data_IF_494021245453
#
_entry.id   IF_494021245453
#
_cell.length_a   1.000
_cell.length_b   1.000
_cell.length_c   1.000
_cell.angle_alpha   90.00
_cell.angle_beta   90.00
_cell.angle_gamma   90.00
#
_symmetry.space_group_name_H-M   'P 1'
#
loop_
_entity.id
_entity.type
_entity.pdbx_description
1 polymer ?
#
# COMPACT_ATOMS: atom_id res chain seq x y z
N UNK A 1 30.01 -5.11 19.97
CA UNK A 1 29.30 -5.04 19.62
C UNK A 1 28.36 -4.45 19.82
N UNK A 2 28.73 -4.14 19.48
CA UNK A 2 27.46 -4.10 19.78
C UNK A 2 27.43 -2.71 19.26
N UNK A 3 28.30 -1.83 18.77
CA UNK A 3 27.60 -0.67 18.54
C UNK A 3 27.08 -1.27 17.65
N UNK A 4 27.48 -1.59 16.49
CA UNK A 4 26.58 -1.88 15.31
C UNK A 4 25.60 -2.40 15.64
N UNK A 5 24.94 -2.86 17.07
CA UNK A 5 23.60 -2.38 17.18
C UNK A 5 23.45 -1.58 17.51
N UNK A 6 23.79 -1.04 18.04
CA UNK A 6 23.23 0.44 18.67
C UNK A 6 22.65 1.52 17.28
N UNK A 7 23.32 0.89 15.65
CA UNK A 7 22.72 1.74 14.72
C UNK A 7 21.50 0.95 14.34
N UNK A 8 21.18 0.08 14.85
CA UNK A 8 20.25 -0.76 14.24
C UNK A 8 18.80 -0.21 14.57
N UNK A 9 17.79 0.00 13.51
CA UNK A 9 16.57 0.42 13.51
C UNK A 9 15.80 -0.69 14.07
N UNK A 10 14.88 -0.47 15.35
CA UNK A 10 13.86 -1.10 15.82
C UNK A 10 13.10 -1.80 14.11
N UNK A 11 12.90 -3.15 14.36
CA UNK A 11 11.52 -3.58 13.19
C UNK A 11 10.47 -4.07 14.28
N UNK A 12 9.27 -3.67 13.68
CA UNK A 12 8.06 -3.96 13.98
C UNK A 12 8.01 -4.06 15.46
N UNK A 13 7.89 -2.98 16.60
CA UNK A 13 7.82 -2.19 17.60
C UNK A 13 6.70 -2.93 17.22
N UNK A 14 5.67 -3.34 18.22
CA UNK A 14 4.32 -4.09 18.63
C UNK A 14 3.59 -2.73 18.25
N UNK A 15 3.76 -1.69 18.95
CA UNK A 15 2.79 -0.82 18.72
C UNK A 15 2.69 0.08 17.87
N UNK A 16 3.71 0.01 17.40
CA UNK A 16 3.96 0.90 15.70
C UNK A 16 2.95 -0.11 15.01
N UNK A 17 3.93 -1.09 14.78
CA UNK A 17 2.88 -2.40 13.69
C UNK A 17 2.10 -2.25 13.91
N UNK A 18 0.86 -1.94 14.85
CA UNK A 18 -0.63 -1.82 15.50
C UNK A 18 -1.28 -1.35 14.41
N UNK A 19 -0.34 0.41 14.74
CA UNK A 19 -0.61 1.81 14.58
C UNK A 19 -0.69 1.56 12.59
N UNK A 20 0.07 1.25 12.23
CA UNK A 20 -0.09 1.36 11.06
C UNK A 20 -0.68 0.24 10.54
N UNK A 21 -1.27 -1.10 11.03
CA UNK A 21 -1.76 -2.03 10.70
C UNK A 21 -3.30 -1.28 10.59
N UNK A 22 -3.96 -0.38 11.48
CA UNK A 22 -5.21 -0.16 11.52
C UNK A 22 -5.19 0.66 10.31
N UNK A 23 -3.84 1.53 10.40
CA UNK A 23 -4.06 3.20 8.87
C UNK A 23 -4.23 2.20 7.31
N UNK A 24 -3.40 0.82 7.77
CA UNK A 24 -3.56 0.52 6.55
C UNK A 24 -5.01 -0.38 6.27
N UNK A 25 -5.50 -0.98 6.97
CA UNK A 25 -6.85 -1.29 7.12
C UNK A 25 -7.78 -0.28 6.42
N UNK A 26 -7.77 0.63 6.69
CA UNK A 26 -8.73 2.14 6.86
C UNK A 26 -8.16 2.44 5.64
N UNK A 27 -6.91 2.53 4.82
CA UNK A 27 -7.15 2.62 3.67
C UNK A 27 -7.73 1.75 2.58
N UNK A 28 -6.94 0.61 2.86
CA UNK A 28 -8.15 -0.75 2.16
C UNK A 28 -9.71 -0.65 2.12
N UNK A 29 -10.29 -0.43 3.18
CA UNK A 29 -11.47 -0.30 3.22
C UNK A 29 -12.30 1.05 2.23
N UNK A 30 -11.49 2.65 2.65
CA UNK A 30 -11.65 3.58 1.56
C UNK A 30 -11.30 3.01 0.24
N UNK A 31 -10.36 2.35 0.11
CA UNK A 31 -10.46 2.07 -1.54
C UNK A 31 -11.32 1.08 -2.28
N UNK A 32 -11.60 0.08 -1.55
CA UNK A 32 -13.05 -0.46 -2.26
C UNK A 32 -13.79 -0.07 -2.23
N UNK A 33 -14.38 0.73 -1.36
CA UNK A 33 -15.84 1.40 -1.23
C UNK A 33 -15.92 2.54 -1.63
N UNK A 34 -14.70 2.83 -2.36
CA UNK A 34 -14.63 4.39 -2.96
C UNK A 34 -14.71 5.70 -2.01
N UNK A 35 -14.49 5.77 -0.82
CA UNK A 35 -14.05 6.62 -0.13
C UNK A 35 -12.93 7.45 0.03
N UNK A 36 -13.18 8.67 -1.05
CA UNK A 36 -11.98 9.15 -1.71
C UNK A 36 -11.85 10.45 -1.02
N UNK A 37 -12.55 10.74 0.15
CA UNK A 37 -12.16 11.77 1.30
C UNK A 37 -11.49 11.29 2.09
N UNK A 38 -11.59 9.96 2.93
CA UNK A 38 -10.47 9.00 3.42
C UNK A 38 -9.07 8.80 3.06
N UNK A 39 -9.49 8.62 1.44
CA UNK A 39 -8.21 8.28 0.74
C UNK A 39 -7.56 9.50 0.97
N UNK A 40 -7.96 10.65 0.31
CA UNK A 40 -7.36 11.89 0.30
C UNK A 40 -6.56 12.34 1.70
N UNK A 41 -6.90 12.06 2.88
CA UNK A 41 -6.90 12.03 4.40
C UNK A 41 -5.99 10.89 4.64
N UNK A 42 -5.55 9.61 3.83
CA UNK A 42 -4.38 8.91 4.32
C UNK A 42 -3.60 9.38 3.56
N UNK A 43 -3.45 9.88 2.45
CA UNK A 43 -2.45 10.37 1.20
C UNK A 43 -1.28 11.89 1.62
N UNK A 44 -0.26 11.36 1.97
CA UNK A 44 0.40 13.02 2.33
C UNK A 44 0.38 14.02 1.43
N UNK A 45 -0.47 15.14 1.85
CA UNK A 45 -1.04 16.42 1.27
C UNK A 45 0.48 17.17 0.96
N UNK A 46 1.08 16.82 -0.27
CA UNK A 46 2.28 17.35 -0.43
C UNK A 46 2.96 17.15 -2.25
N UNK A 47 3.54 18.42 -3.15
CA UNK A 47 3.58 18.38 -3.87
C UNK A 47 4.76 16.90 -4.16
N UNK A 48 5.76 16.40 -2.90
CA UNK A 48 6.54 15.10 -2.78
C UNK A 48 5.52 14.00 -2.83
N UNK A 49 4.80 13.82 -2.53
CA UNK A 49 3.92 12.14 -2.85
C UNK A 49 3.18 11.88 -4.11
N UNK A 50 4.28 10.78 -4.33
CA UNK A 50 4.05 10.19 -5.83
C UNK A 50 3.61 8.61 -5.94
N UNK A 51 2.35 8.30 -6.69
CA UNK A 51 1.82 7.36 -6.52
C UNK A 51 1.81 6.72 -8.14
N UNK A 52 2.52 6.19 -8.41
CA UNK A 52 2.72 4.97 -9.78
C UNK A 52 1.52 4.16 -9.70
N UNK A 53 0.57 4.06 -10.67
CA UNK A 53 -0.04 3.37 -10.74
C UNK A 53 0.08 2.14 -12.32
N UNK A 54 -0.78 1.09 -12.69
CA UNK A 54 -0.76 0.01 -13.62
C UNK A 54 -0.25 0.90 -14.79
N UNK A 55 -1.09 2.39 -15.04
CA UNK A 55 -1.55 2.84 -16.45
C UNK A 55 -0.74 4.40 -16.09
N UNK A 56 -0.78 4.77 -15.40
CA UNK A 56 -0.20 5.74 -15.09
C UNK A 56 0.73 6.53 -13.76
N UNK A 57 1.27 7.84 -14.20
CA UNK A 57 2.07 8.16 -13.40
C UNK A 57 1.66 9.38 -12.77
N UNK A 58 1.35 9.47 -11.06
CA UNK A 58 0.57 10.91 -10.58
C UNK A 58 2.02 11.00 -9.72
N UNK A 59 2.40 12.61 -9.71
CA UNK A 59 3.34 13.28 -9.51
C UNK A 59 2.74 14.24 -8.36
N UNK A 60 2.26 14.15 -6.95
CA UNK A 60 2.23 15.27 -6.51
C UNK A 60 0.76 15.01 -5.50
N UNK A 61 0.46 15.50 -5.02
CA UNK A 61 -1.25 15.29 -4.32
C UNK A 61 -2.30 15.85 -5.15
N UNK A 62 -1.91 16.66 -6.19
CA UNK A 62 -3.28 17.01 -6.61
C UNK A 62 -3.18 16.20 -7.82
N UNK A 63 -2.30 16.20 -8.86
CA UNK A 63 -2.13 14.93 -9.57
C UNK A 63 -3.12 13.54 -9.09
N UNK A 64 -3.36 13.09 -8.07
CA UNK A 64 -3.55 11.82 -7.19
C UNK A 64 -4.80 12.37 -6.84
N UNK A 65 -5.34 13.21 -6.39
CA UNK A 65 -7.21 13.54 -6.48
C UNK A 65 -7.27 13.82 -7.44
N UNK A 66 -7.04 14.69 -8.64
CA UNK A 66 -7.75 14.36 -9.96
C UNK A 66 -7.83 13.27 -10.41
N UNK A 67 -6.94 11.79 -10.29
CA UNK A 67 -7.11 10.82 -10.61
C UNK A 67 -8.21 10.20 -10.06
N UNK A 68 -8.32 10.05 -8.65
CA UNK A 68 -9.05 9.07 -7.99
C UNK A 68 -10.88 9.41 -8.45
N UNK A 69 -10.73 11.55 -8.56
CA UNK A 69 -12.43 11.69 -8.84
C UNK A 69 -12.75 11.24 -9.77
N UNK A 70 -11.99 11.10 -11.12
CA UNK A 70 -12.40 11.01 -12.25
C UNK A 70 -12.35 9.60 -12.35
N UNK A 71 -12.26 8.63 -11.96
CA UNK A 71 -12.25 7.27 -12.17
C UNK A 71 -13.31 6.62 -11.46
N UNK A 72 -13.61 5.71 -12.19
CA UNK A 72 -15.41 5.18 -12.05
C UNK A 72 -15.31 4.12 -10.49
N UNK A 73 -16.46 4.47 -9.83
CA UNK A 73 -16.18 3.54 -8.96
C UNK A 73 -16.38 2.45 -8.87
N UNK A 74 -16.96 1.89 -10.03
CA UNK A 74 -16.78 0.24 -10.10
C UNK A 74 -15.62 -0.17 -10.47
N UNK A 75 -15.13 -1.99 -10.27
CA UNK A 75 -14.30 -2.12 -10.34
C UNK A 75 -13.00 -2.00 -9.45
N UNK A 76 -13.75 -1.66 -8.22
CA UNK A 76 -12.55 -1.42 -7.19
C UNK A 76 -12.39 -2.75 -6.27
N UNK A 77 -13.14 -3.14 -6.09
CA UNK A 77 -13.37 -4.78 -5.63
C UNK A 77 -12.01 -5.10 -5.63
N UNK A 78 -11.69 -6.08 -4.56
CA UNK A 78 -10.57 -6.92 -4.53
C UNK A 78 -10.28 -7.84 -3.62
N UNK A 79 -9.51 -8.97 -3.66
CA UNK A 79 -9.30 -9.70 -2.36
C UNK A 79 -7.39 -9.74 -2.19
N UNK A 80 -7.36 -9.40 -1.04
CA UNK A 80 -5.92 -9.36 -0.68
C UNK A 80 -5.24 -10.93 -0.53
N UNK A 81 -4.05 -10.82 -1.11
CA UNK A 81 -3.53 -12.57 -1.07
C UNK A 81 -2.78 -12.38 -0.08
N UNK A 82 -1.86 -11.50 -0.22
CA UNK A 82 -0.93 -11.21 0.69
C UNK A 82 -0.37 -9.75 1.15
N UNK A 83 -0.23 -9.36 2.89
CA UNK A 83 -0.02 -7.84 3.00
C UNK A 83 0.87 -8.19 4.17
N UNK A 84 1.90 -7.78 3.98
CA UNK A 84 3.17 -7.52 4.43
C UNK A 84 3.69 -6.29 5.30
N UNK A 85 3.48 -6.10 6.42
CA UNK A 85 3.59 -4.58 7.15
C UNK A 85 4.89 -4.66 7.80
N UNK A 86 5.97 -3.88 7.64
CA UNK A 86 7.02 -4.02 8.20
C UNK A 86 7.16 -2.60 8.34
N UNK A 87 7.38 -2.08 9.91
CA UNK A 87 7.45 -0.92 10.45
C UNK A 87 9.22 -0.85 10.66
N UNK A 88 9.81 0.66 10.72
CA UNK A 88 11.56 0.89 10.61
C UNK A 88 11.51 1.97 11.86
N UNK A 89 12.12 2.11 13.04
CA UNK A 89 11.73 2.58 13.84
C UNK A 89 10.30 3.14 14.49
N UNK A 90 9.92 4.51 14.60
CA UNK A 90 8.59 4.66 14.91
C UNK A 90 8.32 5.72 13.85
N UNK A 91 8.52 5.92 12.75
CA UNK A 91 8.24 7.02 12.02
C UNK A 91 7.82 6.45 10.51
N UNK A 92 8.27 5.19 10.18
CA UNK A 92 7.86 4.85 8.82
C UNK A 92 7.62 3.62 8.96
N UNK A 93 6.91 2.82 7.37
CA UNK A 93 6.64 1.91 7.35
C UNK A 93 6.74 1.56 5.71
N UNK A 94 6.70 0.38 5.75
CA UNK A 94 6.31 0.20 4.09
C UNK A 94 5.14 -1.56 4.62
N UNK A 95 4.18 -1.18 3.32
CA UNK A 95 3.34 -1.78 3.23
C UNK A 95 3.12 -3.14 1.95
N UNK A 96 3.60 -4.21 1.70
CA UNK A 96 3.67 -4.95 0.47
C UNK A 96 2.42 -5.99 0.28
N UNK A 97 1.54 -5.44 -0.60
CA UNK A 97 0.55 -6.01 -0.93
C UNK A 97 0.19 -6.79 -1.87
N UNK A 98 -0.25 -8.33 -2.08
CA UNK A 98 -0.55 -8.85 -3.60
C UNK A 98 -2.18 -8.97 -3.43
N UNK A 99 -2.64 -8.78 -4.36
CA UNK A 99 -3.99 -8.44 -4.14
C UNK A 99 -4.74 -9.07 -6.11
N UNK A 100 -5.76 -9.02 -6.10
CA UNK A 100 -6.55 -9.70 -7.24
C UNK A 100 -7.76 -9.01 -7.14
N UNK A 101 -8.04 -8.17 -8.30
CA UNK A 101 -9.25 -7.79 -8.53
C UNK A 101 -10.39 -8.65 -8.87
N UNK A 102 -11.68 -8.29 -8.10
CA UNK A 102 -13.01 -8.83 -8.80
C UNK A 102 -12.87 -8.97 -10.11
N UNK A 103 -13.53 -10.06 -10.96
CA UNK A 103 -13.34 -10.22 -12.20
C UNK A 103 -12.12 -10.20 -13.18
N UNK A 104 -10.86 -9.72 -12.45
CA UNK A 104 -9.63 -9.56 -12.64
C UNK A 104 -8.97 -11.32 -13.42
N UNK A 105 -8.31 -11.31 -14.18
CA UNK A 105 -7.38 -12.58 -14.02
C UNK A 105 -5.77 -12.04 -14.14
N UNK A 106 -5.53 -10.56 -13.34
CA UNK A 106 -4.09 -10.35 -13.28
C UNK A 106 -3.79 -10.63 -12.06
N UNK A 107 -2.61 -10.52 -11.23
CA UNK A 107 -1.86 -10.72 -10.13
C UNK A 107 -1.80 -9.26 -10.12
N UNK A 108 -2.40 -8.71 -8.93
CA UNK A 108 -1.79 -7.10 -8.56
C UNK A 108 -0.80 -7.14 -7.43
N UNK A 109 0.43 -6.40 -7.81
CA UNK A 109 1.27 -6.09 -6.35
C UNK A 109 1.66 -4.14 -6.44
N UNK A 110 1.17 -3.89 -5.15
CA UNK A 110 1.43 -2.91 -4.37
C UNK A 110 2.16 -2.43 -3.30
N UNK A 111 2.73 -2.02 -3.50
CA UNK A 111 3.61 -0.90 -2.58
C UNK A 111 3.56 0.43 -1.63
N UNK A 112 3.81 0.58 -0.51
CA UNK A 112 3.06 1.47 -0.24
C UNK A 112 3.88 2.14 0.86
N UNK A 113 4.59 3.08 0.93
CA UNK A 113 5.74 3.90 2.40
C UNK A 113 4.56 4.90 2.95
N UNK A 114 4.90 4.72 4.22
CA UNK A 114 3.79 5.12 5.55
C UNK A 114 4.89 5.59 6.06
N UNK A 115 4.40 6.88 6.31
CA UNK A 115 5.41 7.55 7.31
C UNK A 115 4.30 8.15 8.48
N UNK A 116 5.27 8.61 9.64
CA UNK A 116 4.33 9.09 10.73
C UNK A 116 4.06 10.88 10.34
N UNK A 117 3.44 11.84 10.01
CA UNK A 117 3.13 12.74 10.20
C UNK A 117 2.64 13.50 11.03
N UNK A 118 2.55 15.34 11.05
CA UNK A 118 1.71 15.43 12.35
C UNK A 118 0.56 15.26 12.65
N UNK A 119 -0.30 15.04 11.20
CA UNK A 119 -1.74 14.18 11.62
C UNK A 119 -2.03 13.23 11.79
N UNK A 120 -0.63 12.47 11.49
CA UNK A 120 -1.39 10.90 11.65
C UNK A 120 -0.49 9.95 10.53
N UNK A 121 -0.88 8.92 10.77
CA UNK A 121 0.12 8.14 9.68
C UNK A 121 -0.59 8.11 8.36
N UNK A 122 0.69 8.63 7.14
CA UNK A 122 0.31 8.91 5.95
C UNK A 122 1.11 7.71 4.61
N UNK A 123 0.40 7.71 3.28
CA UNK A 123 0.90 6.74 2.43
C UNK A 123 2.16 8.17 1.86
N UNK A 124 3.16 8.21 1.64
CA UNK A 124 4.05 9.20 1.33
C UNK A 124 4.74 8.60 -0.49
N UNK A 125 4.40 7.21 -0.77
CA UNK A 125 5.07 7.06 -2.26
C UNK A 125 3.73 6.05 -2.59
N UNK A 126 3.91 5.47 -3.29
CA UNK A 126 3.11 4.33 -3.69
C UNK A 126 3.54 3.50 -5.40
N UNK A 127 3.27 2.10 -5.45
CA UNK A 127 3.46 1.55 -6.58
C UNK A 127 2.79 0.34 -6.78
N UNK A 128 1.35 0.90 -8.23
CA UNK A 128 1.22 -0.44 -8.13
C UNK A 128 1.13 -0.98 -9.14
N UNK A 129 1.36 -2.32 -9.35
CA UNK A 129 1.98 -3.42 -10.74
C UNK A 129 0.60 -4.28 -11.22
N UNK A 130 0.68 -4.79 -12.39
CA UNK A 130 -0.05 -5.76 -12.47
C UNK A 130 0.89 -6.91 -13.34
N UNK A 131 0.51 -8.10 -13.36
CA UNK A 131 1.11 -8.94 -13.98
C UNK A 131 0.15 -10.17 -13.74
N UNK A 132 0.77 -11.46 -14.89
CA UNK A 132 0.10 -12.56 -14.75
C UNK A 132 0.50 -13.49 -13.99
N UNK A 133 -0.52 -13.95 -13.58
CA UNK A 133 -0.45 -14.97 -12.44
C UNK A 133 0.90 -15.66 -12.10
N UNK A 134 1.27 -15.63 -11.42
CA UNK A 134 2.66 -17.02 -11.43
C UNK A 134 2.34 -17.76 -11.50
N UNK A 135 3.64 -18.67 -12.69
CA UNK A 135 3.02 -19.88 -13.35
C UNK A 135 2.79 -21.23 -12.43
N UNK A 136 3.71 -20.95 -11.22
CA UNK A 136 4.12 -21.98 -9.81
C UNK A 136 2.65 -21.92 -9.12
N UNK A 137 1.44 -20.89 -9.09
CA UNK A 137 0.43 -21.09 -8.37
C UNK A 137 -0.30 -21.77 -9.07
N UNK A 138 -0.36 -22.63 -10.47
CA UNK A 138 -1.13 -23.35 -10.84
C UNK A 138 -0.76 -24.64 -11.14
N UNK A 139 0.41 -24.82 -10.81
CA UNK A 139 0.97 -26.29 -10.70
C UNK A 139 0.88 -27.41 -9.07
N UNK A 140 0.15 -27.92 -9.23
CA UNK A 140 -0.28 -28.36 -7.71
C UNK A 140 1.13 -29.37 -7.97
N UNK A 141 1.58 -28.83 -7.43
CA UNK A 141 2.99 -29.82 -7.42
C UNK A 141 2.84 -31.08 -7.03
N UNK A 142 1.94 -31.06 -7.21
CA UNK A 142 1.32 -32.14 -7.05
C UNK A 142 2.45 -33.01 -7.07
N UNK A 143 2.74 -32.85 -7.73
CA UNK A 143 3.10 -33.70 -7.65
C UNK A 143 4.18 -33.97 -7.75
N UNK A 144 4.09 -34.45 -7.14
CA UNK A 144 5.29 -34.05 -6.65
C UNK A 144 5.24 -34.92 -5.77
#
# INVERSE_FOLDING_TARGET
MNEAMNDTIAINLPEVHAEVSAAFARYEDALVNNRVDVLDELFWCSEHTVRYGATENLLGIEAIRAFRNARPAQGLQRTLMRTVITTYGRDFATAMTEFRREGGNKHGRQSQTWARMPGGWCVVAAHVSLIDPPASSTTPRSDR
#
